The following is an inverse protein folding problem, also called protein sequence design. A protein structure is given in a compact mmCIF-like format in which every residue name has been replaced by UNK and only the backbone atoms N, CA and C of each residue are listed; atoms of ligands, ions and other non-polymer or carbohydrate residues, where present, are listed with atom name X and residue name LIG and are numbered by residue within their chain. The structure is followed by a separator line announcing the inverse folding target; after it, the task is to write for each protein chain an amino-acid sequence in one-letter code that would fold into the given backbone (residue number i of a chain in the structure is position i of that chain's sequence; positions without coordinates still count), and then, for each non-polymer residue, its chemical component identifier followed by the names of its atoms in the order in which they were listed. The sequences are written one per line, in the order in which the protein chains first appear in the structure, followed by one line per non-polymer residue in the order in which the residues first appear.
data_IF_370789648737
#
_entry.id   IF_370789648737
#
_cell.length_a   1.000
_cell.length_b   1.000
_cell.length_c   1.000
_cell.angle_alpha   90.00
_cell.angle_beta   90.00
_cell.angle_gamma   90.00
#
_symmetry.space_group_name_H-M   'P 1'
#
loop_
_entity.id
_entity.type
_entity.pdbx_description
1 polymer ?
#
# COMPACT_ATOMS: atom_id res chain seq x y z
N UNK A 1 35.33 16.70 4.29
CA UNK A 1 35.17 15.87 3.32
C UNK A 1 33.95 14.96 3.62
N UNK A 2 32.48 15.23 3.64
CA UNK A 2 31.49 14.50 3.67
C UNK A 2 30.96 13.81 2.82
N UNK A 3 31.67 12.34 2.56
CA UNK A 3 30.67 11.68 1.18
C UNK A 3 29.25 11.48 1.79
N UNK A 4 28.10 12.20 1.37
CA UNK A 4 26.54 11.98 1.74
C UNK A 4 26.27 10.29 0.39
N UNK A 5 25.85 9.57 0.77
CA UNK A 5 25.20 8.56 0.09
C UNK A 5 24.21 8.09 -0.09
N UNK A 6 23.45 7.34 -1.16
CA UNK A 6 22.22 7.57 -1.06
C UNK A 6 20.93 6.63 -1.33
N UNK A 7 20.16 6.52 -0.94
CA UNK A 7 18.53 5.70 -2.22
C UNK A 7 17.97 4.78 -1.58
N UNK A 8 16.80 5.17 -1.99
CA UNK A 8 15.69 3.75 -1.11
C UNK A 8 14.56 4.37 -2.29
N UNK A 9 13.35 3.26 -2.62
CA UNK A 9 13.04 3.09 -3.88
C UNK A 9 11.54 1.82 -3.58
N UNK A 10 10.33 2.51 -4.03
CA UNK A 10 9.14 1.82 -3.95
C UNK A 10 8.66 0.93 -5.18
N UNK A 11 8.85 -0.16 -5.59
CA UNK A 11 8.29 -0.97 -6.48
C UNK A 11 7.32 -1.48 -5.88
N UNK A 12 5.82 -0.89 -6.57
CA UNK A 12 4.47 -1.63 -6.44
C UNK A 12 4.77 -2.61 -7.43
N UNK A 13 4.66 -4.27 -7.46
CA UNK A 13 4.69 -5.45 -8.18
C UNK A 13 3.58 -5.85 -7.90
N UNK A 14 2.69 -5.45 -9.28
CA UNK A 14 1.90 -6.88 -9.62
C UNK A 14 1.93 -7.29 -11.04
N UNK A 15 2.27 -8.44 -11.52
CA UNK A 15 2.00 -9.19 -12.82
C UNK A 15 0.89 -10.31 -13.03
N UNK A 16 -0.03 -9.63 -13.36
CA UNK A 16 -1.93 -10.39 -13.65
C UNK A 16 -1.89 -10.92 -14.90
N UNK A 17 -2.31 -11.87 -14.42
CA UNK A 17 -2.97 -12.68 -15.68
C UNK A 17 -4.86 -12.51 -15.29
N UNK A 18 -5.36 -12.74 -16.05
CA UNK A 18 -6.67 -12.47 -16.22
C UNK A 18 -7.84 -13.92 -15.90
N UNK A 19 -8.66 -13.82 -15.29
CA UNK A 19 -9.37 -15.08 -15.26
C UNK A 19 -11.05 -14.49 -15.04
N UNK A 20 -11.92 -14.60 -16.27
CA UNK A 20 -13.45 -14.65 -15.73
C UNK A 20 -14.13 -15.63 -15.53
N UNK A 21 -14.70 -14.94 -14.14
CA UNK A 21 -15.92 -15.78 -13.28
C UNK A 21 -16.92 -15.12 -13.01
N UNK A 22 -17.87 -15.99 -14.15
CA UNK A 22 -19.30 -15.05 -13.39
C UNK A 22 -20.25 -16.25 -12.93
N UNK A 23 -20.46 -16.09 -11.67
CA UNK A 23 -21.35 -16.73 -10.94
C UNK A 23 -22.12 -15.99 -9.75
N UNK A 24 -23.69 -15.79 -10.00
CA UNK A 24 -24.10 -15.15 -9.14
C UNK A 24 -24.54 -16.49 -7.35
N UNK A 25 -24.39 -15.66 -6.22
CA UNK A 25 -25.13 -16.35 -5.07
C UNK A 25 -25.31 -15.33 -3.98
N UNK A 26 -26.31 -16.10 -3.43
CA UNK A 26 -27.77 -15.85 -2.55
C UNK A 26 -27.24 -15.31 -1.64
N UNK A 27 -27.78 -14.50 -0.18
CA UNK A 27 -27.47 -13.75 0.68
C UNK A 27 -27.32 -14.56 1.58
N UNK A 28 -27.58 -15.36 1.98
CA UNK A 28 -27.06 -16.76 3.23
C UNK A 28 -25.62 -17.26 3.13
N UNK A 29 -24.90 -16.94 2.47
CA UNK A 29 -23.50 -17.31 2.25
C UNK A 29 -22.74 -15.98 2.39
N UNK A 30 -23.34 -14.94 2.85
CA UNK A 30 -22.22 -13.81 2.58
C UNK A 30 -22.20 -13.48 4.34
N UNK A 31 -22.47 -13.97 5.60
CA UNK A 31 -22.35 -13.89 6.93
C UNK A 31 -21.42 -14.80 7.22
N UNK A 32 -21.23 -15.86 6.40
CA UNK A 32 -20.00 -16.82 6.44
C UNK A 32 -18.81 -16.70 5.80
N UNK A 33 -18.81 -15.99 5.48
CA UNK A 33 -17.27 -15.18 4.83
C UNK A 33 -16.52 -14.38 5.03
N UNK A 34 -16.96 -13.63 6.06
CA UNK A 34 -16.40 -12.28 6.71
C UNK A 34 -15.61 -13.01 7.67
N UNK A 35 -15.51 -14.16 7.66
CA UNK A 35 -14.14 -14.89 8.81
C UNK A 35 -13.55 -15.73 7.92
N UNK A 36 -13.39 -15.88 6.42
CA UNK A 36 -12.90 -16.77 6.21
C UNK A 36 -11.09 -16.01 6.07
N UNK A 37 -9.68 -17.03 6.08
CA UNK A 37 -8.74 -16.16 6.09
C UNK A 37 -7.84 -15.97 4.80
N UNK A 38 -7.33 -14.92 4.65
CA UNK A 38 -6.90 -14.88 3.20
C UNK A 38 -6.19 -15.77 2.31
N UNK A 39 -5.44 -17.00 3.49
CA UNK A 39 -5.27 -18.33 3.40
C UNK A 39 -4.15 -18.69 4.08
N UNK A 40 -3.27 -19.46 4.76
CA UNK A 40 -1.90 -19.74 5.48
C UNK A 40 -0.81 -18.77 5.48
N UNK A 41 -0.95 -17.41 6.32
CA UNK A 41 -0.19 -16.66 6.14
C UNK A 41 1.37 -16.95 6.93
N UNK A 42 1.84 -18.01 7.33
CA UNK A 42 2.54 -18.14 8.00
C UNK A 42 3.46 -18.61 7.57
N UNK A 43 3.90 -18.91 6.40
CA UNK A 43 5.58 -18.92 5.30
C UNK A 43 5.53 -17.68 5.09
N UNK A 44 4.82 -16.51 4.61
CA UNK A 44 5.04 -15.19 4.60
C UNK A 44 5.71 -14.47 6.42
N UNK A 45 4.73 -14.89 6.60
CA UNK A 45 5.53 -14.00 8.27
C UNK A 45 6.32 -14.52 8.54
N UNK A 46 7.28 -15.55 8.80
CA UNK A 46 8.06 -16.48 9.11
C UNK A 46 9.25 -15.71 8.19
N UNK A 47 9.37 -15.73 6.64
CA UNK A 47 10.47 -14.83 6.33
C UNK A 47 10.45 -13.64 6.47
N UNK A 48 9.31 -12.56 6.79
CA UNK A 48 9.34 -11.30 7.43
C UNK A 48 9.76 -11.22 8.69
N UNK A 49 9.94 -12.29 9.74
CA UNK A 49 10.52 -12.29 11.19
C UNK A 49 11.92 -12.52 10.74
N UNK A 50 12.48 -13.65 10.20
CA UNK A 50 13.79 -14.02 9.88
C UNK A 50 14.50 -12.71 8.77
N UNK A 51 13.94 -11.77 8.28
CA UNK A 51 14.85 -10.45 7.46
C UNK A 51 14.88 -9.89 8.72
N UNK A 52 13.91 -9.75 9.46
CA UNK A 52 13.87 -8.44 10.60
C UNK A 52 14.81 -8.92 11.59
N UNK A 53 15.31 -10.71 11.91
CA UNK A 53 16.00 -10.83 13.03
C UNK A 53 17.57 -10.69 11.95
N UNK A 54 17.56 -10.86 10.66
CA UNK A 54 19.13 -10.64 9.92
C UNK A 54 19.17 -8.86 9.89
N UNK A 55 18.51 -8.12 10.25
CA UNK A 55 18.37 -6.62 9.99
C UNK A 55 19.14 -5.89 11.72
N UNK A 56 18.48 -6.82 12.50
CA UNK A 56 19.12 -6.49 13.94
C UNK A 56 20.53 -6.84 13.78
N UNK A 57 20.97 -7.94 13.40
CA UNK A 57 22.58 -8.14 13.57
C UNK A 57 23.38 -7.01 12.32
N UNK A 58 22.62 -6.41 11.50
CA UNK A 58 23.23 -5.43 10.77
C UNK A 58 23.83 -5.78 9.68
N UNK A 59 23.39 -6.76 9.32
CA UNK A 59 23.66 -7.97 7.86
C UNK A 59 22.70 -7.41 6.90
N UNK A 60 22.49 -5.98 6.39
CA UNK A 60 21.55 -5.84 5.68
C UNK A 60 21.85 -6.57 4.17
N UNK A 61 23.03 -7.13 3.84
CA UNK A 61 22.91 -7.86 2.37
C UNK A 61 22.25 -8.94 2.46
N UNK A 62 22.21 -9.79 3.48
CA UNK A 62 21.56 -11.03 4.09
C UNK A 62 19.72 -10.65 3.62
N UNK A 63 19.96 -9.29 4.66
CA UNK A 63 18.21 -9.35 4.93
C UNK A 63 17.83 -8.89 3.48
N UNK A 64 18.66 -8.43 2.23
CA UNK A 64 17.86 -8.17 1.13
C UNK A 64 17.81 -9.14 0.35
N UNK A 65 18.79 -10.15 0.03
CA UNK A 65 18.07 -11.64 0.29
C UNK A 65 16.93 -12.03 0.46
N UNK A 66 16.88 -12.29 1.58
CA UNK A 66 15.59 -12.54 2.45
C UNK A 66 14.31 -11.95 2.55
N UNK A 67 14.29 -10.72 2.17
CA UNK A 67 13.32 -10.28 1.56
C UNK A 67 12.73 -10.18 0.28
N UNK A 68 13.84 -10.91 -0.91
CA UNK A 68 13.16 -11.05 -2.13
C UNK A 68 13.17 -12.54 -2.29
N UNK A 69 13.40 -13.55 -1.17
CA UNK A 69 12.58 -14.77 -1.09
C UNK A 69 10.71 -14.53 -0.49
N UNK A 70 10.33 -13.05 0.47
CA UNK A 70 9.21 -12.72 0.56
C UNK A 70 8.51 -12.61 -0.40
N UNK A 71 8.60 -11.24 -1.13
CA UNK A 71 8.07 -10.78 -2.59
C UNK A 71 7.45 -12.47 -3.75
N UNK A 72 9.07 -13.07 -3.90
CA UNK A 72 8.93 -14.45 -5.07
C UNK A 72 7.69 -15.12 -4.47
N UNK A 73 7.48 -15.47 -3.02
CA UNK A 73 6.30 -16.06 -2.59
C UNK A 73 4.98 -15.78 -2.68
N UNK A 74 5.14 -14.79 -2.05
CA UNK A 74 3.67 -13.58 -2.52
C UNK A 74 3.53 -13.44 -3.86
N UNK A 75 4.34 -13.22 -4.80
CA UNK A 75 3.65 -13.02 -6.20
C UNK A 75 3.11 -14.28 -6.45
N UNK A 76 3.55 -15.59 -6.37
CA UNK A 76 3.30 -17.19 -6.70
C UNK A 76 2.04 -17.67 -5.69
N UNK A 77 1.76 -16.81 -4.81
CA UNK A 77 0.29 -16.70 -3.95
C UNK A 77 -1.35 -15.94 -4.64
N UNK A 78 -0.68 -14.93 -4.80
CA UNK A 78 -1.38 -13.85 -5.25
C UNK A 78 -2.27 -14.08 -5.78
N UNK A 79 -2.78 -14.80 -7.23
CA UNK A 79 -3.81 -15.87 -7.76
C UNK A 79 -4.58 -16.55 -6.64
N UNK A 80 -4.10 -17.24 -5.51
CA UNK A 80 -4.42 -18.33 -4.78
C UNK A 80 -5.14 -17.22 -3.28
N UNK A 81 -4.18 -16.03 -2.87
CA UNK A 81 -4.38 -15.41 -1.79
C UNK A 81 -5.85 -14.28 -2.14
N UNK A 82 -5.46 -13.23 -2.74
CA UNK A 82 -6.25 -12.11 -3.68
C UNK A 82 -8.10 -12.38 -3.54
N UNK A 83 -8.05 -13.03 -4.41
CA UNK A 83 -9.67 -12.88 -4.48
C UNK A 83 -10.22 -13.63 -3.35
N UNK A 84 -9.69 -14.20 -1.86
CA UNK A 84 -9.79 -14.80 -0.94
C UNK A 84 -10.91 -13.84 -0.31
N UNK A 85 -9.86 -12.53 0.08
CA UNK A 85 -10.03 -11.09 0.53
C UNK A 85 -9.17 -9.74 0.55
N UNK A 86 -9.80 -9.42 -0.86
CA UNK A 86 -9.41 -8.67 -1.96
C UNK A 86 -8.43 -6.98 -0.75
N UNK A 87 -9.34 -6.78 0.41
CA UNK A 87 -8.95 -6.17 0.84
C UNK A 87 -7.68 -6.20 2.05
N UNK A 88 -7.49 -7.55 2.73
CA UNK A 88 -7.01 -7.72 3.86
C UNK A 88 -5.43 -8.36 2.67
N UNK A 89 -5.88 -8.74 1.45
CA UNK A 89 -4.50 -8.80 0.70
C UNK A 89 -4.00 -7.33 0.49
N UNK A 90 -4.27 -6.51 -0.35
CA UNK A 90 -4.28 -5.44 -0.75
C UNK A 90 -3.14 -4.82 0.42
N UNK A 91 -4.00 -5.06 1.76
CA UNK A 91 -3.28 -4.35 3.07
C UNK A 91 -2.00 -4.97 3.42
N UNK A 92 -2.18 -6.26 3.05
CA UNK A 92 -0.52 -6.69 3.26
C UNK A 92 0.68 -6.50 2.21
N UNK A 93 -0.17 -6.66 1.07
CA UNK A 93 0.54 -6.38 -0.30
C UNK A 93 0.86 -4.93 -0.05
N UNK A 94 0.85 -3.98 0.35
CA UNK A 94 1.32 -2.69 0.27
C UNK A 94 2.43 -2.95 1.76
N UNK A 95 1.83 -3.16 2.12
CA UNK A 95 3.15 -3.39 3.88
C UNK A 95 4.29 -4.47 3.31
N UNK A 96 4.35 -5.10 2.15
CA UNK A 96 5.53 -6.18 1.88
C UNK A 96 6.50 -4.83 0.78
N UNK A 97 5.46 -4.24 0.36
CA UNK A 97 6.43 -3.64 -1.10
C UNK A 97 7.04 -2.27 0.25
N UNK A 98 6.52 -1.56 1.06
CA UNK A 98 6.68 -0.66 2.05
C UNK A 98 8.21 -1.49 2.81
N UNK A 99 8.08 -2.73 2.91
CA UNK A 99 9.41 -3.18 3.76
C UNK A 99 10.72 -3.83 2.41
N UNK A 100 10.04 -3.66 1.30
CA UNK A 100 11.07 -4.32 0.32
C UNK A 100 11.50 -3.37 -0.13
N UNK A 101 11.23 -1.85 -0.54
CA UNK A 101 11.90 -0.31 -0.48
C UNK A 101 12.99 -0.63 0.40
N UNK A 102 12.89 -0.65 1.65
CA UNK A 102 13.80 -0.23 2.97
C UNK A 102 15.02 -1.02 2.32
N UNK A 103 14.65 -2.03 2.47
CA UNK A 103 15.55 -3.49 2.23
C UNK A 103 16.10 -3.32 0.78
N UNK A 104 16.06 -3.10 -0.11
CA UNK A 104 16.48 -3.06 -1.44
C UNK A 104 17.13 -1.48 -2.16
N UNK A 105 17.31 -0.71 -0.94
CA UNK A 105 17.37 0.65 -1.20
C UNK A 105 18.97 0.39 -1.68
N UNK A 106 19.43 1.00 -2.44
CA UNK A 106 21.03 1.53 -2.56
C UNK A 106 21.72 1.15 -1.65
N UNK A 107 21.55 1.95 -0.27
CA UNK A 107 22.08 1.91 0.67
C UNK A 107 20.86 1.65 2.10
N UNK A 108 20.38 0.45 1.94
CA UNK A 108 19.18 0.25 3.23
C UNK A 108 20.07 0.76 4.59
N UNK A 109 18.88 2.05 5.10
CA UNK A 109 19.23 2.20 6.69
C UNK A 109 18.13 0.97 7.88
N UNK A 110 19.18 0.74 8.63
CA UNK A 110 18.80 -0.16 9.70
C UNK A 110 17.85 0.29 10.16
N UNK A 111 17.11 1.34 10.73
CA UNK A 111 15.94 1.79 11.58
C UNK A 111 15.00 1.68 10.54
N UNK A 112 14.95 2.53 9.83
CA UNK A 112 14.54 2.65 8.61
C UNK A 112 13.70 0.95 8.22
N UNK A 113 14.41 0.11 7.87
CA UNK A 113 14.40 -1.32 7.54
C UNK A 113 13.43 -1.88 9.00
N UNK A 114 13.64 -2.07 9.93
CA UNK A 114 13.27 -2.58 10.62
C UNK A 114 11.80 -1.66 10.89
N UNK A 115 11.57 -0.46 11.10
CA UNK A 115 10.14 0.11 11.69
C UNK A 115 9.04 -0.45 10.38
N UNK A 116 9.70 -1.11 8.87
CA UNK A 116 8.78 -1.18 7.78
C UNK A 116 8.99 -2.89 7.91
N UNK A 117 9.74 -3.93 8.62
CA UNK A 117 9.64 -4.65 8.43
C UNK A 117 8.58 -5.01 9.90
N UNK A 118 8.55 -4.29 10.74
CA UNK A 118 7.65 -4.52 12.13
C UNK A 118 6.22 -3.78 11.72
N UNK A 119 5.81 -2.81 11.13
CA UNK A 119 4.93 -3.32 10.45
C UNK A 119 4.24 -3.90 9.48
N UNK A 120 4.98 -4.73 8.72
CA UNK A 120 4.99 -5.53 8.12
C UNK A 120 4.25 -6.88 8.64
N UNK A 121 4.98 -7.02 9.65
CA UNK A 121 4.93 -8.25 10.54
C UNK A 121 3.72 -7.76 11.75
N UNK A 122 2.90 -7.00 11.87
CA UNK A 122 2.12 -6.59 12.31
C UNK A 122 0.30 -6.87 11.48
N UNK A 123 0.51 -6.35 10.29
CA UNK A 123 -0.08 -6.62 9.32
C UNK A 123 -0.45 -8.26 9.24
N UNK A 124 0.16 -9.32 8.83
CA UNK A 124 0.50 -10.26 8.84
C UNK A 124 -0.64 -10.60 9.79
N UNK A 125 -0.12 -10.16 11.72
CA UNK A 125 -0.68 -11.00 12.55
C UNK A 125 -2.22 -10.45 12.84
N UNK A 126 -2.29 -9.42 12.02
CA UNK A 126 -3.71 -8.66 12.42
C UNK A 126 -4.67 -9.12 11.38
N UNK A 127 -4.14 -9.13 10.13
CA UNK A 127 -4.68 -10.64 8.76
C UNK A 127 -4.80 -12.00 9.81
N UNK A 128 -4.29 -12.66 10.42
CA UNK A 128 -4.10 -14.05 10.95
C UNK A 128 -5.44 -14.26 12.63
N UNK A 129 -5.44 -13.05 12.92
CA UNK A 129 -6.35 -13.26 14.15
C UNK A 129 -8.12 -13.09 14.06
N UNK A 130 -8.45 -12.81 12.85
CA UNK A 130 -9.90 -13.17 12.55
C UNK A 130 -10.81 -11.96 13.24
N UNK A 131 -11.62 -11.33 12.56
CA UNK A 131 -12.34 -10.32 12.73
C UNK A 131 -13.33 -10.75 13.73
N UNK A 132 -12.75 -11.14 14.80
CA UNK A 132 -13.42 -11.17 16.51
C UNK A 132 -12.80 -9.78 17.61
N UNK A 133 -12.46 -8.96 17.45
CA UNK A 133 -11.96 -7.85 18.25
C UNK A 133 -11.95 -6.43 17.60
N UNK A 134 -12.94 -6.11 17.21
CA UNK A 134 -13.34 -4.53 17.17
C UNK A 134 -14.41 -3.70 16.06
N UNK A 135 -15.24 -4.87 16.26
CA UNK A 135 -16.60 -4.33 15.53
C UNK A 135 -16.84 -2.75 16.17
N UNK A 136 -17.13 -2.61 17.36
CA UNK A 136 -17.40 -1.54 17.97
C UNK A 136 -16.22 0.01 18.03
N UNK A 137 -15.46 -0.48 17.95
CA UNK A 137 -13.84 0.45 18.19
C UNK A 137 -13.89 0.85 16.94
N UNK A 138 -13.64 0.36 15.87
CA UNK A 138 -12.89 0.20 14.98
C UNK A 138 -14.02 1.16 13.97
N UNK A 139 -16.07 0.87 13.97
CA UNK A 139 -16.51 1.76 13.64
C UNK A 139 -16.24 3.19 13.93
N UNK A 140 -16.15 3.94 15.05
CA UNK A 140 -15.93 4.91 15.60
C UNK A 140 -14.91 5.76 15.22
N UNK A 141 -14.02 4.48 14.95
CA UNK A 141 -12.42 4.96 14.95
C UNK A 141 -12.43 5.92 13.08
N UNK A 142 -13.20 4.77 12.44
CA UNK A 142 -13.53 5.08 11.20
C UNK A 142 -14.56 5.77 10.77
N UNK A 143 -14.91 6.47 11.64
CA UNK A 143 -16.07 7.94 11.30
C UNK A 143 -15.38 9.09 11.40
N UNK A 144 -14.13 8.84 12.84
CA UNK A 144 -13.46 9.94 13.31
C UNK A 144 -12.31 10.36 12.29
N UNK A 145 -11.72 9.44 10.78
CA UNK A 145 -10.65 9.48 10.49
C UNK A 145 -10.73 10.21 9.28
N UNK A 146 -9.84 11.58 8.52
CA UNK A 146 -9.89 12.07 7.66
C UNK A 146 -10.29 11.28 6.65
N UNK A 147 -10.80 11.88 5.15
CA UNK A 147 -10.99 10.89 4.00
C UNK A 147 -9.57 10.93 3.45
N UNK A 148 -9.60 9.44 2.56
CA UNK A 148 -8.33 9.58 1.59
C UNK A 148 -8.07 10.59 1.13
N UNK A 149 -9.15 11.41 0.21
CA UNK A 149 -9.38 12.82 -0.24
C UNK A 149 -9.11 13.82 1.07
N UNK A 150 -9.13 14.22 1.94
CA UNK A 150 -8.64 15.00 2.68
C UNK A 150 -7.12 14.48 2.93
N UNK A 151 -6.80 13.73 3.27
CA UNK A 151 -5.18 13.22 3.42
C UNK A 151 -4.67 13.65 1.87
N UNK A 152 -4.75 13.19 0.85
CA UNK A 152 -4.10 13.62 -0.62
C UNK A 152 -4.37 15.45 -0.26
N UNK A 153 -5.20 15.50 0.23
CA UNK A 153 -4.81 17.56 0.41
C UNK A 153 -4.18 17.71 1.43
N UNK A 154 -4.22 17.17 2.47
CA UNK A 154 -2.87 17.53 2.84
C UNK A 154 -1.33 17.31 2.86
N UNK A 155 -1.69 16.10 2.22
CA UNK A 155 0.01 15.83 1.50
C UNK A 155 0.65 16.76 0.63
N UNK A 156 -0.49 17.51 -0.40
CA UNK A 156 -0.06 18.00 -1.29
C UNK A 156 0.13 19.56 -0.48
N UNK A 157 -0.73 19.96 0.42
CA UNK A 157 -0.54 21.32 0.91
C UNK A 157 0.93 21.37 2.12
N UNK A 158 0.99 19.99 2.72
CA UNK A 158 2.73 19.65 2.82
C UNK A 158 3.28 20.04 2.12
N UNK A 159 3.22 19.56 1.05
CA UNK A 159 4.20 19.35 -0.19
C UNK A 159 3.87 20.39 -0.97
N UNK A 160 3.97 21.66 -1.47
CA UNK A 160 3.48 22.67 -2.50
C UNK A 160 4.07 22.43 -4.08
N UNK A 161 3.17 21.97 -4.77
CA UNK A 161 3.63 21.53 -5.89
C UNK A 161 3.91 20.25 -6.39
N UNK A 162 3.72 18.69 -5.31
CA UNK A 162 3.54 17.36 -5.09
C UNK A 162 2.40 16.99 -5.90
N UNK A 163 2.21 15.77 -6.35
CA UNK A 163 1.43 14.78 -7.10
C UNK A 163 1.56 13.86 -6.17
N UNK A 164 0.31 13.05 -5.44
CA UNK A 164 0.37 12.00 -4.69
C UNK A 164 0.25 11.02 -5.86
N UNK A 165 1.41 9.92 -5.56
CA UNK A 165 0.75 8.69 -5.96
C UNK A 165 0.27 7.53 -5.41
N UNK A 166 0.33 7.79 -4.15
CA UNK A 166 -0.22 6.32 -3.14
C UNK A 166 -0.78 7.18 -1.88
N UNK A 167 -1.21 6.50 -1.23
CA UNK A 167 -2.59 6.92 -0.04
C UNK A 167 -2.90 5.27 0.29
N UNK A 168 -2.25 4.67 1.33
CA UNK A 168 -2.34 3.82 2.49
C UNK A 168 -3.32 4.09 3.61
N UNK A 169 -3.70 3.69 4.41
CA UNK A 169 -3.84 2.95 5.84
C UNK A 169 -3.00 2.32 6.65
N UNK A 170 -2.58 2.89 7.56
CA UNK A 170 -1.12 2.67 8.14
C UNK A 170 -1.10 2.87 9.28
N UNK A 171 -2.40 1.89 10.11
CA UNK A 171 -2.58 2.82 11.76
C UNK A 171 -1.01 2.36 12.56
N UNK A 172 -0.79 3.39 13.07
CA UNK A 172 0.60 3.36 14.23
C UNK A 172 -0.21 3.62 15.50
N UNK A 173 0.69 2.83 16.29
CA UNK A 173 0.28 2.89 17.99
C UNK A 173 -1.44 2.76 18.16
N UNK A 174 -1.68 2.44 17.34
CA UNK A 174 -3.35 2.13 17.80
C UNK A 174 -3.98 3.53 17.01
N UNK A 175 -3.21 4.60 16.58
CA UNK A 175 -3.80 5.26 16.12
C UNK A 175 -4.00 5.55 14.50
N UNK A 176 -5.15 5.88 13.94
CA UNK A 176 -5.36 5.97 12.73
C UNK A 176 -4.18 7.07 11.81
N UNK A 177 -3.71 6.40 11.03
CA UNK A 177 -2.28 7.08 10.00
C UNK A 177 -2.63 6.43 9.01
N UNK A 178 -1.94 7.45 7.98
CA UNK A 178 -2.02 7.07 6.43
C UNK A 178 -0.01 7.05 6.23
N UNK A 179 0.33 6.06 5.23
CA UNK A 179 1.49 5.94 4.37
C UNK A 179 0.78 6.78 3.49
N UNK A 180 1.83 8.11 2.55
CA UNK A 180 1.66 8.24 1.67
C UNK A 180 2.90 8.49 1.18
N UNK A 181 2.64 8.55 -0.54
CA UNK A 181 3.80 9.00 -1.55
C UNK A 181 3.72 9.73 -2.05
N UNK A 182 4.72 10.92 -2.53
CA UNK A 182 4.28 12.09 -3.26
C UNK A 182 5.68 12.36 -4.48
N UNK A 183 5.55 12.90 -5.44
CA UNK A 183 6.55 13.14 -6.46
C UNK A 183 6.35 14.52 -6.56
N UNK A 184 7.43 15.44 -6.16
CA UNK A 184 7.71 16.95 -6.55
C UNK A 184 9.15 16.93 -6.80
N UNK A 185 9.71 18.08 -8.19
CA UNK A 185 10.91 18.16 -7.87
C UNK A 185 12.30 17.21 -8.20
N UNK A 186 11.70 16.77 -8.79
CA UNK A 186 12.48 14.77 -9.19
C UNK A 186 12.71 14.20 -7.77
N UNK A 187 12.09 14.54 -6.92
CA UNK A 187 11.95 13.42 -6.05
C UNK A 187 10.95 12.70 -5.53
N UNK A 188 10.59 11.46 -5.01
CA UNK A 188 9.97 10.81 -4.25
C UNK A 188 9.70 10.93 -2.88
N UNK A 189 9.11 11.09 -2.15
CA UNK A 189 9.28 11.32 -0.89
C UNK A 189 8.17 10.54 -0.07
N UNK A 190 8.01 9.49 0.83
CA UNK A 190 7.30 8.23 1.40
C UNK A 190 7.34 8.98 2.98
N UNK A 191 6.21 9.34 3.24
CA UNK A 191 6.13 9.70 4.70
C UNK A 191 4.57 9.20 5.27
N UNK A 192 3.96 9.15 6.57
CA UNK A 192 3.33 8.84 7.33
C UNK A 192 2.30 10.03 7.76
N UNK A 193 1.27 10.53 7.38
CA UNK A 193 0.10 11.36 7.94
C UNK A 193 -0.50 10.79 9.02
N UNK A 194 -1.13 11.62 10.16
CA UNK A 194 -1.78 11.52 11.70
C UNK A 194 -3.53 11.50 10.46
N UNK A 195 -4.51 10.59 11.04
CA UNK A 195 -5.30 10.28 10.29
C UNK A 195 -6.58 11.07 11.05
N UNK A 196 -6.31 11.95 11.55
CA UNK A 196 -7.34 12.88 12.10
C UNK A 196 -6.92 14.19 11.80
N UNK A 197 -5.79 14.47 12.23
CA UNK A 197 -5.42 15.94 11.87
C UNK A 197 -4.60 16.21 10.33
N UNK A 198 -4.23 15.25 9.63
CA UNK A 198 -3.77 14.71 8.41
C UNK A 198 -2.09 15.95 8.58
N UNK A 199 -1.69 15.99 10.10
CA UNK A 199 -0.23 16.48 10.01
C UNK A 199 0.22 15.51 9.46
N UNK A 200 1.72 15.42 9.33
CA UNK A 200 3.55 14.57 9.16
C UNK A 200 3.65 13.79 10.85
N UNK A 201 3.96 12.40 11.17
CA UNK A 201 3.54 12.11 12.20
C UNK A 201 5.26 11.81 11.82
N UNK A 202 6.24 11.96 11.07
CA UNK A 202 7.89 12.06 10.96
C UNK A 202 7.89 13.08 9.67
N UNK A 203 9.54 13.23 9.57
CA UNK A 203 9.94 13.89 8.18
C UNK A 203 9.53 13.70 6.83
N UNK A 204 9.20 11.74 7.49
CA UNK A 204 9.38 11.31 5.92
C UNK A 204 10.36 10.81 5.33
N UNK A 205 10.86 10.21 3.91
CA UNK A 205 11.88 9.84 3.85
C UNK A 205 11.87 10.08 2.01
N UNK A 206 12.69 11.44 1.22
CA UNK A 206 13.01 11.94 0.42
C UNK A 206 14.00 11.29 -0.73
N UNK A 207 13.81 10.72 -1.58
CA UNK A 207 14.07 9.83 -2.67
C UNK A 207 14.41 10.52 -3.90
N UNK A 208 15.61 10.39 -4.46
CA UNK A 208 15.73 10.96 -5.79
C UNK A 208 15.02 10.02 -7.31
N UNK A 209 14.38 10.22 -8.18
CA UNK A 209 14.04 9.47 -9.21
C UNK A 209 15.02 8.42 -9.83
N UNK A 210 16.53 9.07 -10.34
CA UNK A 210 17.06 8.47 -10.75
C UNK A 210 17.57 7.33 -9.53
N UNK A 211 17.15 7.40 -8.27
CA UNK A 211 17.58 6.08 -7.73
C UNK A 211 16.37 4.77 -7.20
N UNK A 212 15.10 5.16 -7.92
CA UNK A 212 14.13 4.07 -8.14
C UNK A 212 14.54 3.64 -8.87
N UNK A 213 13.51 1.71 -8.79
CA UNK A 213 13.54 0.75 -9.50
C UNK A 213 12.68 1.07 -10.72
N UNK A 214 12.76 -0.28 -11.56
CA UNK A 214 12.47 0.17 -13.19
C UNK A 214 10.66 0.07 -13.05
N UNK A 215 10.02 0.04 -11.93
CA UNK A 215 8.87 -0.14 -11.77
C UNK A 215 8.54 1.26 -11.02
N UNK A 216 8.65 1.44 -10.29
CA UNK A 216 8.88 3.03 -9.86
C UNK A 216 8.70 3.74 -10.84
N UNK A 217 9.94 3.51 -11.62
CA UNK A 217 9.93 4.72 -13.10
C UNK A 217 9.09 4.48 -14.07
N UNK A 218 8.71 3.48 -14.50
CA UNK A 218 7.38 3.38 -15.18
C UNK A 218 6.06 4.06 -14.48
N UNK A 219 5.66 3.87 -13.35
CA UNK A 219 4.63 4.19 -12.51
C UNK A 219 4.41 5.84 -12.52
N UNK A 220 6.09 6.77 -11.84
CA UNK A 220 6.32 8.00 -12.18
C UNK A 220 6.51 8.26 -13.31
N UNK A 221 6.90 7.61 -14.51
CA UNK A 221 6.76 7.73 -16.05
C UNK A 221 5.24 8.21 -16.35
N UNK A 222 4.12 7.51 -15.65
CA UNK A 222 2.96 7.37 -16.06
C UNK A 222 2.18 8.82 -15.38
N UNK A 223 2.30 8.86 -14.20
CA UNK A 223 2.31 9.92 -13.41
C UNK A 223 2.74 10.93 -14.07
N UNK A 224 3.50 11.54 -14.67
CA UNK A 224 3.79 12.65 -15.16
C UNK A 224 3.09 13.04 -16.50
N UNK A 225 2.36 11.57 -17.14
CA UNK A 225 1.73 11.83 -18.55
C UNK A 225 0.06 11.28 -18.34
N UNK A 226 0.03 11.37 -16.68
CA UNK A 226 -1.46 11.48 -16.15
C UNK A 226 -2.39 12.77 -16.43
N UNK A 227 -3.65 12.93 -16.48
CA UNK A 227 -4.53 13.80 -16.91
C UNK A 227 -5.13 14.10 -15.84
N UNK A 228 -5.64 12.58 -15.08
CA UNK A 228 -6.24 12.97 -14.23
C UNK A 228 -5.62 12.28 -12.92
N UNK A 229 -5.35 13.10 -11.38
CA UNK A 229 -4.67 13.04 -10.72
C UNK A 229 -5.42 12.10 -9.55
N UNK A 230 -4.52 11.64 -8.78
CA UNK A 230 -5.14 10.83 -8.12
C UNK A 230 -6.48 11.00 -6.80
N UNK A 231 -6.46 12.42 -6.73
CA UNK A 231 -7.57 12.76 -5.79
C UNK A 231 -8.63 12.84 -6.64
N UNK A 232 -8.56 13.22 -8.06
CA UNK A 232 -9.83 13.44 -9.10
C UNK A 232 -10.31 11.62 -9.23
N UNK A 233 -9.00 10.77 -9.65
CA UNK A 233 -9.75 9.07 -9.28
C UNK A 233 -10.49 9.25 -8.49
N UNK A 234 -9.79 9.36 -7.16
CA UNK A 234 -10.56 8.79 -5.58
C UNK A 234 -12.13 9.61 -5.49
N UNK A 235 -11.92 10.67 -6.07
CA UNK A 235 -13.18 11.45 -5.73
C UNK A 235 -14.51 10.93 -7.03
N UNK A 236 -13.96 10.28 -7.58
CA UNK A 236 -14.60 9.56 -9.13
C UNK A 236 -15.13 8.30 -8.69
N UNK A 237 -14.08 7.41 -8.09
CA UNK A 237 -14.13 5.73 -7.32
C UNK A 237 -15.61 5.93 -6.13
N UNK A 238 -15.05 7.18 -5.22
CA UNK A 238 -16.10 7.15 -4.40
C UNK A 238 -17.69 6.88 -4.77
N UNK A 239 -17.96 8.07 -5.75
CA UNK A 239 -19.00 8.29 -6.33
C UNK A 239 -19.58 7.07 -6.85
N UNK A 240 -18.76 6.62 -8.06
CA UNK A 240 -19.26 5.17 -8.58
C UNK A 240 -19.22 3.96 -7.53
N UNK A 241 -18.42 3.68 -6.66
CA UNK A 241 -18.59 2.71 -5.45
C UNK A 241 -19.43 2.42 -4.47
N UNK A 242 -20.00 3.97 -4.02
CA UNK A 242 -20.98 4.55 -3.03
C UNK A 242 -20.86 4.36 -1.37
N UNK A 243 -19.42 4.42 -1.26
CA UNK A 243 -18.38 4.11 -0.11
C UNK A 243 -17.25 4.82 -0.09
N UNK A 244 -16.43 5.05 0.92
CA UNK A 244 -15.26 5.71 1.28
C UNK A 244 -13.93 5.03 0.73
N UNK A 245 -12.81 5.51 0.20
CA UNK A 245 -12.00 5.18 -0.35
C UNK A 245 -10.98 5.04 0.77
N UNK A 246 -10.51 3.67 0.67
CA UNK A 246 -9.39 3.04 2.03
C UNK A 246 -8.24 3.51 2.03
N UNK A 247 -7.31 3.01 0.19
CA UNK A 247 -6.60 2.58 -0.13
C UNK A 247 -6.40 3.51 -1.55
N UNK A 248 -5.81 3.85 -2.22
CA UNK A 248 -5.68 4.84 -3.73
C UNK A 248 -4.26 4.81 -4.00
N UNK A 249 -3.93 4.32 -4.96
CA UNK A 249 -2.93 4.06 -5.74
C UNK A 249 -2.70 4.06 -7.44
N UNK A 250 -0.98 4.38 -7.73
CA UNK A 250 -0.79 4.09 -9.54
C UNK A 250 -0.15 3.21 -9.57
N UNK A 251 -0.98 1.78 -10.19
CA UNK A 251 -0.12 0.68 -10.29
C UNK A 251 0.19 0.40 -11.63
N UNK A 252 1.22 -0.69 -11.86
CA UNK A 252 1.38 -1.28 -13.43
C UNK A 252 0.47 -2.48 -13.75
N UNK A 253 -0.25 -2.27 -14.51
CA UNK A 253 -1.10 -3.61 -14.79
C UNK A 253 -0.52 -3.92 -16.07
N UNK A 254 0.34 -5.09 -16.50
CA UNK A 254 0.97 -5.73 -17.64
C UNK A 254 1.20 -4.49 -18.57
N UNK A 255 1.95 -3.66 -18.04
CA UNK A 255 2.73 -2.66 -18.70
C UNK A 255 1.72 -1.56 -18.87
N UNK A 256 0.70 -1.22 -18.43
CA UNK A 256 0.20 -0.01 -18.71
C UNK A 256 -0.69 0.01 -17.13
N UNK A 257 -0.50 1.96 -16.80
CA UNK A 257 -0.48 2.05 -15.54
C UNK A 257 -2.05 2.26 -15.38
N UNK A 258 -2.37 2.41 -14.17
CA UNK A 258 -4.23 2.69 -13.69
C UNK A 258 -3.95 3.11 -12.60
N UNK A 259 -4.89 4.08 -12.41
CA UNK A 259 -5.38 3.98 -10.61
C UNK A 259 -6.17 3.60 -10.46
N UNK A 260 -5.72 2.36 -8.86
CA UNK A 260 -6.41 1.72 -8.54
C UNK A 260 -6.81 2.05 -6.92
N UNK A 261 -8.28 2.01 -6.17
CA UNK A 261 -8.91 2.65 -5.63
C UNK A 261 -9.36 1.35 -5.09
N UNK A 262 -9.32 1.44 -3.51
CA UNK A 262 -9.86 0.40 -3.21
C UNK A 262 -11.21 1.13 -2.01
N UNK A 263 -12.18 1.05 -2.30
CA UNK A 263 -13.60 1.48 -1.89
C UNK A 263 -14.18 0.76 -0.76
N UNK A 264 -14.20 0.74 0.68
CA UNK A 264 -14.75 0.29 1.82
C UNK A 264 -16.20 0.49 1.43
N UNK A 265 -17.30 -0.12 1.67
CA UNK A 265 -18.44 0.32 1.70
C UNK A 265 -18.81 -1.29 2.23
N UNK A 266 -20.31 -0.59 3.52
CA UNK A 266 -20.98 -1.51 3.87
C UNK A 266 -21.06 -2.92 4.34
N UNK A 267 -21.02 -3.42 2.60
CA UNK A 267 -21.21 -4.32 2.50
C UNK A 267 -20.38 -5.53 2.24
N UNK A 268 -19.29 -4.72 1.08
CA UNK A 268 -18.25 -5.61 0.87
C UNK A 268 -16.81 -4.35 0.43
N UNK A 269 -15.80 -4.50 0.50
CA UNK A 269 -14.69 -3.81 -0.11
C UNK A 269 -14.65 -4.20 -1.82
N UNK A 270 -14.33 -2.52 -2.44
CA UNK A 270 -14.48 -2.93 -4.20
C UNK A 270 -13.43 -2.18 -4.46
N UNK A 271 -12.72 -3.05 -5.69
CA UNK A 271 -11.70 -2.48 -6.31
C UNK A 271 -12.55 -1.46 -7.61
N UNK A 272 -11.85 -0.41 -8.24
CA UNK A 272 -12.06 0.31 -8.78
C UNK A 272 -11.00 0.66 -9.50
N UNK A 273 -10.87 0.61 -10.81
CA UNK A 273 -9.50 1.02 -11.39
C UNK A 273 -9.73 1.98 -12.60
N UNK A 274 -9.04 2.92 -12.64
CA UNK A 274 -9.17 4.50 -12.99
C UNK A 274 -8.18 4.30 -14.25
N UNK A 275 -8.99 4.65 -15.69
CA UNK A 275 -7.83 5.00 -16.36
C UNK A 275 -6.88 6.82 -16.31
N UNK A 276 -5.78 6.85 -16.01
CA UNK A 276 -4.81 7.69 -15.65
C UNK A 276 -4.95 9.17 -16.43
N UNK A 277 -5.30 9.10 -18.00
CA UNK A 277 -5.49 9.57 -18.87
C UNK A 277 -6.58 10.08 -19.46
N UNK A 278 -7.77 9.26 -19.33
CA UNK A 278 -8.73 9.34 -19.99
C UNK A 278 -10.03 9.76 -18.11
N UNK A 279 -9.49 9.04 -17.49
CA UNK A 279 -10.68 9.11 -16.15
C UNK A 279 -11.81 7.91 -16.10
N UNK A 280 -11.31 7.27 -17.29
CA UNK A 280 -12.75 6.03 -17.84
C UNK A 280 -12.08 4.99 -16.32
N UNK A 281 -13.36 4.57 -15.88
CA UNK A 281 -13.44 3.21 -15.00
C UNK A 281 -13.39 2.11 -15.63
N UNK A 282 -12.56 1.22 -15.49
CA UNK A 282 -11.99 -0.17 -16.31
C UNK A 282 -12.43 -1.15 -16.07
#
# INVERSE_FOLDING_TARGET
MMRFFAGRTLGAICLLLFALGLTGRAPAQDAANQNQPVGDLSPFRTIAADTLAIVNTGNLTRAKARIKDLETNWDRAEAKLRPRDPERWLTIDKAIDAALVQLRAHKPEASASKAALQSLLASFDRSNQGATAAAGESASIETARLSVTDIIAAAEKLRAGASVLDVSFEPKDGKPAYAVRTYANGKVWDGLLDGISGAAIDQGTAMDESALDAEDKAELAALKRAKITLRQAVASAEKAGGGRALNAGLEQVRGRAIWEILIQDTTKPQQIHIDPITGKIL
#
